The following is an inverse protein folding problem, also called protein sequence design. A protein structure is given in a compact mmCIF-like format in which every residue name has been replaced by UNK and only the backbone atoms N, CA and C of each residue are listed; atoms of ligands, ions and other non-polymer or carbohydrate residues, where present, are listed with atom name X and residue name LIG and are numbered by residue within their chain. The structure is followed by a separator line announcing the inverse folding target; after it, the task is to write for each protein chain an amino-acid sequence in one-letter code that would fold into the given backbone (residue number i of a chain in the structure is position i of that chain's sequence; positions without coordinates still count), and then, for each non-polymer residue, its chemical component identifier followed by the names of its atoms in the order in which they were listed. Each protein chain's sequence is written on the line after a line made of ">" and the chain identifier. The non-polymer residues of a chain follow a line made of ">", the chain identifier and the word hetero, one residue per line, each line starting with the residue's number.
data_IF_655696896155
#
_entry.id   IF_655696896155
#
_cell.length_a   1.000
_cell.length_b   1.000
_cell.length_c   1.000
_cell.angle_alpha   90.00
_cell.angle_beta   90.00
_cell.angle_gamma   90.00
#
_symmetry.space_group_name_H-M   'P 1'
#
loop_
_entity.id
_entity.type
_entity.pdbx_description
1 polymer ?
#
# COMPACT_ATOMS: atom_id res chain seq x y z
N UNK A 1 -60.11 -34.49 -5.70
CA UNK A 1 -58.75 -35.77 -5.55
C UNK A 1 -58.01 -35.56 -7.12
N UNK A 2 -56.80 -35.20 -7.49
CA UNK A 2 -55.82 -34.86 -6.87
C UNK A 2 -54.99 -33.90 -8.20
N UNK A 3 -54.41 -33.04 -8.16
CA UNK A 3 -53.45 -32.35 -8.55
C UNK A 3 -52.38 -32.76 -8.08
N UNK A 4 -51.64 -33.73 -8.04
CA UNK A 4 -50.53 -33.62 -7.81
C UNK A 4 -48.95 -33.25 -8.84
N UNK A 5 -49.00 -32.29 -8.87
CA UNK A 5 -47.80 -31.28 -10.08
C UNK A 5 -46.78 -31.94 -9.74
N UNK A 6 -46.60 -33.10 -10.70
CA UNK A 6 -45.02 -33.33 -10.46
C UNK A 6 -44.00 -32.41 -10.61
N UNK A 7 -43.46 -32.52 -9.58
CA UNK A 7 -42.05 -31.97 -9.08
C UNK A 7 -41.25 -32.14 -10.69
N UNK A 8 -40.72 -30.96 -11.49
CA UNK A 8 -39.92 -31.28 -12.57
C UNK A 8 -38.75 -30.86 -11.89
N UNK A 9 -38.31 -32.23 -12.00
CA UNK A 9 -36.63 -32.45 -11.67
C UNK A 9 -35.64 -31.29 -12.15
N UNK A 10 -35.09 -30.61 -11.27
CA UNK A 10 -33.74 -29.94 -11.60
C UNK A 10 -32.61 -30.21 -12.44
N UNK A 11 -31.84 -29.75 -13.61
CA UNK A 11 -31.42 -30.28 -14.29
C UNK A 11 -29.74 -30.68 -13.83
N UNK A 12 -29.75 -30.23 -12.47
CA UNK A 12 -28.36 -30.57 -11.70
C UNK A 12 -28.91 -32.80 -11.19
N UNK A 13 -30.35 -32.84 -10.94
CA UNK A 13 -30.66 -33.84 -10.60
C UNK A 13 -30.49 -34.98 -11.81
N UNK A 14 -31.10 -34.53 -13.20
CA UNK A 14 -31.04 -35.29 -14.26
C UNK A 14 -29.76 -35.32 -14.94
N UNK A 15 -28.51 -34.29 -14.67
CA UNK A 15 -27.38 -34.24 -15.40
C UNK A 15 -26.46 -34.36 -14.02
N UNK A 16 -25.23 -35.24 -14.04
CA UNK A 16 -24.19 -35.37 -13.27
C UNK A 16 -23.48 -34.36 -13.66
N UNK A 17 -23.39 -33.05 -13.41
CA UNK A 17 -22.92 -31.88 -13.04
C UNK A 17 -21.76 -32.24 -12.75
N UNK A 18 -20.32 -32.49 -13.69
CA UNK A 18 -18.99 -32.78 -13.28
C UNK A 18 -18.67 -31.41 -12.22
N UNK A 19 -18.45 -31.83 -10.94
CA UNK A 19 -18.23 -31.15 -9.87
C UNK A 19 -17.32 -30.15 -10.43
N UNK A 20 -17.49 -28.84 -10.03
CA UNK A 20 -16.00 -27.83 -10.32
C UNK A 20 -14.67 -28.25 -9.64
N UNK A 21 -13.78 -28.42 -10.38
CA UNK A 21 -12.75 -29.61 -9.81
C UNK A 21 -12.07 -28.16 -8.76
N UNK A 22 -12.89 -28.35 -7.52
CA UNK A 22 -12.17 -27.45 -6.44
C UNK A 22 -10.48 -27.74 -6.52
N UNK A 23 -9.44 -27.22 -7.15
CA UNK A 23 -8.06 -27.47 -7.49
C UNK A 23 -7.78 -27.16 -5.93
N UNK A 24 -7.44 -28.71 -5.23
CA UNK A 24 -7.21 -28.79 -3.66
C UNK A 24 -5.49 -28.26 -3.74
N UNK A 25 -5.59 -26.82 -3.63
CA UNK A 25 -4.28 -26.48 -3.35
C UNK A 25 -3.54 -27.30 -2.19
N UNK A 26 -2.10 -27.60 -2.73
CA UNK A 26 -1.78 -28.19 -1.19
C UNK A 26 -1.12 -27.21 -0.51
N UNK A 27 -1.17 -27.48 0.43
CA UNK A 27 -1.08 -27.14 1.90
C UNK A 27 0.08 -26.13 1.73
N UNK A 28 1.23 -27.04 1.52
CA UNK A 28 2.33 -26.15 1.44
C UNK A 28 2.38 -24.88 -0.30
N UNK A 29 1.52 -24.81 -1.09
CA UNK A 29 1.25 -24.19 -1.82
C UNK A 29 0.79 -22.89 -1.38
N UNK A 30 0.02 -22.86 -0.36
CA UNK A 30 -1.05 -22.16 0.24
C UNK A 30 0.05 -21.60 0.98
N UNK A 31 1.16 -22.03 1.77
CA UNK A 31 1.85 -21.50 2.66
C UNK A 31 3.00 -20.88 1.70
N UNK A 32 3.35 -21.17 1.05
CA UNK A 32 4.02 -20.94 0.08
C UNK A 32 3.66 -18.98 -0.66
N UNK A 33 2.16 -18.79 -0.86
CA UNK A 33 1.83 -18.00 -1.44
C UNK A 33 1.48 -17.25 -0.74
N UNK A 34 1.55 -17.76 1.16
CA UNK A 34 1.27 -16.17 1.70
C UNK A 34 2.53 -15.76 1.89
N UNK A 35 3.73 -16.48 1.99
CA UNK A 35 5.22 -15.94 2.42
C UNK A 35 5.75 -15.23 0.97
N UNK A 36 5.23 -15.31 -0.31
CA UNK A 36 6.12 -14.78 -1.18
C UNK A 36 5.58 -14.56 -2.35
N UNK A 37 4.01 -14.64 -2.15
CA UNK A 37 3.14 -13.77 -3.29
C UNK A 37 2.57 -12.63 -2.70
N UNK A 38 2.31 -11.25 -3.63
CA UNK A 38 1.27 -10.23 -3.03
C UNK A 38 0.48 -10.40 -2.85
N UNK A 39 -0.45 -10.40 -1.52
CA UNK A 39 -1.64 -10.54 -0.89
C UNK A 39 -2.47 -9.73 -2.04
N UNK A 40 -2.47 -9.20 -2.33
CA UNK A 40 -3.34 -8.00 -3.67
C UNK A 40 -3.47 -8.17 -4.85
N UNK A 41 -2.10 -8.43 -5.57
CA UNK A 41 -1.72 -8.26 -6.77
C UNK A 41 -1.44 -10.53 -7.42
N UNK A 42 -1.10 -11.23 -6.25
CA UNK A 42 -0.62 -12.04 -6.67
C UNK A 42 0.57 -12.60 -6.85
N UNK A 43 1.24 -11.57 -7.34
CA UNK A 43 2.68 -11.40 -7.97
C UNK A 43 3.58 -11.96 -6.63
N UNK A 44 4.88 -12.49 -7.61
CA UNK A 44 5.78 -12.43 -6.70
C UNK A 44 6.17 -11.01 -5.60
N UNK A 45 6.57 -11.11 -4.04
CA UNK A 45 7.21 -10.09 -3.86
C UNK A 45 8.53 -9.83 -3.94
N UNK A 46 8.75 -8.26 -4.20
CA UNK A 46 10.00 -7.84 -4.66
C UNK A 46 9.78 -6.69 -3.94
N UNK A 47 11.26 -6.38 -3.52
CA UNK A 47 11.94 -4.77 -2.69
C UNK A 47 11.38 -3.96 -3.87
N UNK A 48 10.79 -2.73 -2.95
CA UNK A 48 10.32 -2.57 -1.53
C UNK A 48 9.23 -3.50 -1.29
N UNK A 49 9.23 -4.40 -0.29
CA UNK A 49 7.87 -4.64 0.43
C UNK A 49 7.57 -4.19 1.70
N UNK A 50 6.14 -4.44 1.97
CA UNK A 50 5.50 -3.86 2.59
C UNK A 50 4.17 -5.03 3.36
N UNK A 51 4.36 -4.27 4.50
CA UNK A 51 3.14 -4.74 5.31
C UNK A 51 1.99 -4.16 6.14
N UNK A 52 1.06 -4.73 6.60
CA UNK A 52 -0.29 -3.90 6.86
C UNK A 52 -0.32 -3.93 8.38
N UNK A 53 -0.97 -3.51 9.19
CA UNK A 53 -1.48 -3.59 10.49
C UNK A 53 -2.43 -5.16 10.53
N UNK A 54 -2.75 -5.74 9.85
CA UNK A 54 -2.68 -7.32 9.77
C UNK A 54 -1.75 -8.52 9.83
N UNK A 55 -0.63 -8.13 9.35
CA UNK A 55 0.56 -8.68 8.86
C UNK A 55 0.52 -9.39 7.60
N UNK A 56 -0.57 -8.83 6.80
CA UNK A 56 -0.36 -9.44 5.04
C UNK A 56 1.02 -8.56 4.24
N UNK A 57 1.72 -9.24 3.71
CA UNK A 57 2.63 -8.63 3.06
C UNK A 57 2.02 -8.10 1.65
N UNK A 58 2.66 -6.83 1.12
CA UNK A 58 2.57 -6.71 -0.26
C UNK A 58 3.52 -5.77 -1.10
N UNK A 59 3.71 -5.93 -2.07
CA UNK A 59 4.82 -5.26 -2.87
C UNK A 59 3.86 -3.78 -3.04
N UNK A 60 5.09 -2.48 -2.40
CA UNK A 60 4.89 -1.03 -2.18
C UNK A 60 4.32 -0.68 -3.55
N UNK A 61 4.31 -0.89 -5.23
CA UNK A 61 4.42 -0.49 -6.02
C UNK A 61 2.79 -0.49 -6.00
N UNK A 62 2.25 -1.99 -6.19
CA UNK A 62 0.86 -2.17 -6.56
C UNK A 62 -0.15 -1.61 -5.15
N UNK A 63 0.37 -1.49 -3.87
CA UNK A 63 -0.63 -0.66 -2.91
C UNK A 63 -0.50 0.58 -3.05
N UNK A 64 0.59 0.91 -3.57
CA UNK A 64 -0.08 2.61 -4.18
C UNK A 64 -0.71 2.93 -5.58
N UNK A 65 -0.57 1.91 -6.87
CA UNK A 65 -1.61 2.02 -7.81
C UNK A 65 -2.84 1.84 -7.35
N UNK A 66 -3.26 0.75 -6.18
CA UNK A 66 -4.24 0.50 -5.83
C UNK A 66 -4.84 1.72 -4.82
N UNK A 67 -4.60 2.24 -4.17
CA UNK A 67 -4.71 3.25 -3.20
C UNK A 67 -4.90 4.48 -4.30
N UNK A 68 -4.10 4.69 -5.54
CA UNK A 68 -4.69 5.89 -6.25
C UNK A 68 -5.93 5.25 -6.77
N UNK A 69 -6.04 3.82 -7.38
CA UNK A 69 -7.42 3.59 -8.34
C UNK A 69 -8.47 3.32 -7.20
N UNK A 70 -8.51 3.43 -5.84
CA UNK A 70 -9.61 3.18 -4.99
C UNK A 70 -10.11 1.98 -4.36
N UNK A 71 -9.31 0.92 -5.51
CA UNK A 71 -9.60 -0.83 -5.36
C UNK A 71 -9.78 -1.15 -4.03
N UNK A 72 -8.79 -0.71 -3.38
CA UNK A 72 -8.34 -1.18 -1.61
C UNK A 72 -10.03 -0.77 -0.80
N UNK A 73 -10.73 0.12 -1.08
CA UNK A 73 -11.84 0.15 -0.33
C UNK A 73 -12.82 -0.54 -0.47
N UNK A 74 -12.61 -1.15 -1.91
CA UNK A 74 -14.05 -2.11 -2.26
C UNK A 74 -13.89 -3.60 -1.81
N UNK A 75 -12.48 -4.06 -0.84
CA UNK A 75 -12.44 -5.23 -1.01
C UNK A 75 -12.57 -5.28 0.95
N UNK A 76 -13.97 -6.29 0.99
CA UNK A 76 -13.89 -6.30 2.59
C UNK A 76 -12.38 -6.36 3.47
N UNK A 77 -11.56 -7.60 3.25
CA UNK A 77 -10.30 -7.80 3.73
C UNK A 77 -8.96 -6.79 3.71
N UNK A 78 -9.09 -5.67 3.01
CA UNK A 78 -8.08 -4.79 2.97
C UNK A 78 -8.63 -3.19 3.48
N UNK A 79 -9.69 -3.24 3.44
CA UNK A 79 -10.76 -1.96 3.81
C UNK A 79 -9.91 -0.91 5.16
N UNK A 80 -8.96 -1.58 5.80
CA UNK A 80 -7.96 -0.79 7.02
C UNK A 80 -7.08 -0.39 6.32
N UNK A 81 -6.48 -0.22 4.76
CA UNK A 81 -5.31 0.68 4.62
C UNK A 81 -6.05 1.56 3.55
N UNK A 82 -6.27 2.69 4.35
CA UNK A 82 -6.40 3.84 4.14
C UNK A 82 -6.15 4.85 3.10
N UNK A 83 -4.46 4.81 3.68
CA UNK A 83 -3.40 5.65 3.30
C UNK A 83 -1.80 4.81 3.92
N UNK A 84 -1.03 5.86 3.10
CA UNK A 84 0.99 5.17 2.97
C UNK A 84 0.47 4.94 4.84
N UNK A 85 0.45 5.67 5.65
CA UNK A 85 0.42 5.45 6.90
C UNK A 85 -0.50 4.41 7.64
N UNK A 86 -0.82 3.19 7.19
CA UNK A 86 -1.60 2.29 7.40
C UNK A 86 -0.33 0.86 7.70
N UNK A 87 1.31 1.53 6.35
CA UNK A 87 1.50 0.61 5.72
C UNK A 87 2.74 0.56 6.31
N UNK A 88 3.59 -0.23 6.75
CA UNK A 88 5.26 -0.04 7.23
C UNK A 88 6.22 -1.13 6.26
N UNK A 89 6.91 -0.10 5.99
CA UNK A 89 8.35 -0.85 4.81
C UNK A 89 9.11 -2.02 5.77
N UNK A 90 9.04 -3.51 5.06
CA UNK A 90 9.69 -4.59 5.23
C UNK A 90 11.39 -4.41 4.89
N UNK A 91 12.09 -4.86 6.03
CA UNK A 91 13.10 -5.10 5.69
C UNK A 91 13.66 -6.73 5.69
N UNK A 92 13.38 -7.70 4.73
CA UNK A 92 14.04 -9.66 4.84
C UNK A 92 15.35 -9.02 4.92
N UNK A 93 16.37 -10.00 5.42
CA UNK A 93 17.88 -10.25 5.14
C UNK A 93 17.01 -11.37 4.16
N UNK A 94 18.21 -11.38 2.71
CA UNK A 94 18.52 -12.22 1.95
C UNK A 94 19.27 -13.74 2.58
N UNK A 95 19.13 -14.52 1.82
CA UNK A 95 19.50 -15.67 2.05
C UNK A 95 21.02 -15.64 0.84
N UNK A 96 21.84 -16.14 0.97
CA UNK A 96 22.99 -16.84 0.44
C UNK A 96 23.00 -17.54 -0.53
N UNK A 97 21.88 -18.97 0.38
CA UNK A 97 22.14 -20.16 -0.01
C UNK A 97 21.14 -19.91 -1.58
N UNK A 98 20.21 -18.84 -1.58
CA UNK A 98 18.83 -18.80 -2.62
C UNK A 98 19.11 -18.82 -3.95
N UNK A 99 20.74 -18.14 -4.23
CA UNK A 99 21.37 -17.71 -5.80
C UNK A 99 21.72 -18.73 -6.05
N UNK A 100 22.13 -20.06 -5.14
CA UNK A 100 22.97 -21.54 -5.67
C UNK A 100 21.56 -22.67 -5.75
N UNK A 101 20.29 -22.61 -4.84
CA UNK A 101 19.20 -22.84 -5.03
C UNK A 101 18.16 -22.72 -4.90
N UNK A 102 17.20 -22.33 -6.18
CA UNK A 102 15.95 -21.82 -5.73
C UNK A 102 14.80 -22.40 -5.56
N UNK A 103 15.26 -23.79 -4.27
CA UNK A 103 14.30 -24.42 -3.61
C UNK A 103 14.25 -23.91 -2.14
N UNK A 104 15.36 -23.16 -1.76
CA UNK A 104 15.47 -22.79 -0.39
C UNK A 104 14.72 -21.05 -0.19
N UNK A 105 14.33 -20.74 0.71
CA UNK A 105 13.78 -19.83 1.16
C UNK A 105 14.50 -18.56 0.51
N UNK A 106 14.04 -17.35 -0.38
CA UNK A 106 14.60 -16.07 -0.35
C UNK A 106 15.03 -15.26 0.74
N UNK A 107 14.82 -15.96 1.57
CA UNK A 107 15.06 -14.92 2.72
C UNK A 107 14.86 -15.50 3.87
N UNK A 108 15.73 -14.68 5.45
CA UNK A 108 16.00 -15.70 6.31
C UNK A 108 15.70 -14.63 8.03
N UNK A 109 15.80 -14.90 8.86
CA UNK A 109 15.71 -14.73 10.22
C UNK A 109 17.29 -13.97 10.16
N UNK A 110 17.85 -12.90 10.23
CA UNK A 110 19.21 -12.35 10.45
C UNK A 110 20.04 -13.27 12.00
N UNK A 111 19.07 -13.40 13.24
CA UNK A 111 19.27 -13.61 14.21
C UNK A 111 19.68 -15.88 14.46
N UNK A 112 18.73 -16.33 13.94
CA UNK A 112 18.31 -17.59 14.35
C UNK A 112 18.54 -18.15 12.75
N UNK A 113 18.80 -17.84 12.05
CA UNK A 113 19.09 -17.90 10.36
C UNK A 113 18.32 -18.95 9.97
N UNK A 114 16.85 -19.06 10.46
CA UNK A 114 15.33 -19.76 10.09
C UNK A 114 14.97 -19.17 8.54
N UNK A 115 15.04 -19.76 7.70
CA UNK A 115 14.35 -19.79 6.71
C UNK A 115 12.78 -18.83 6.58
N UNK A 116 12.25 -18.13 6.00
CA UNK A 116 11.43 -17.58 6.09
C UNK A 116 10.60 -18.28 5.00
N UNK A 117 9.00 -18.79 5.15
CA UNK A 117 8.12 -19.14 4.85
C UNK A 117 8.04 -20.97 5.42
N UNK A 118 9.22 -21.63 6.70
CA UNK A 118 9.04 -22.89 7.19
C UNK A 118 8.06 -22.34 8.00
N UNK A 119 7.72 -23.75 8.66
CA UNK A 119 7.03 -23.73 10.04
C UNK A 119 7.09 -23.08 11.09
N UNK A 120 7.30 -21.93 10.75
CA UNK A 120 8.42 -21.10 12.33
C UNK A 120 7.17 -19.74 12.04
N UNK A 121 6.35 -18.90 13.17
CA UNK A 121 6.15 -17.80 12.90
C UNK A 121 6.95 -16.81 13.49
N UNK A 122 6.97 -15.64 12.34
CA UNK A 122 7.63 -14.48 11.99
C UNK A 122 7.10 -13.16 12.51
N UNK A 123 7.56 -12.20 13.40
CA UNK A 123 7.19 -11.29 14.38
C UNK A 123 7.94 -10.20 13.11
N UNK A 124 7.24 -8.82 13.30
CA UNK A 124 8.13 -7.60 12.82
C UNK A 124 7.58 -6.60 13.89
N UNK A 125 8.27 -5.92 13.55
CA UNK A 125 8.66 -4.47 14.48
C UNK A 125 8.51 -3.20 13.75
N UNK A 126 7.13 -2.78 14.06
CA UNK A 126 7.10 -1.01 13.10
C UNK A 126 7.82 -0.51 13.25
N UNK A 127 8.65 0.32 14.73
CA UNK A 127 9.34 1.22 14.27
C UNK A 127 10.95 1.15 13.52
N UNK A 128 11.32 0.28 12.97
CA UNK A 128 12.40 -0.64 12.19
C UNK A 128 12.33 -1.03 11.16
N UNK A 129 11.64 -2.05 11.46
CA UNK A 129 10.54 -2.87 9.58
C UNK A 129 12.11 -3.78 9.46
N UNK A 130 12.43 -4.06 11.17
CA UNK A 130 12.63 -5.57 10.82
C UNK A 130 12.04 -6.86 11.07
N UNK A 131 11.76 -7.75 10.38
CA UNK A 131 11.22 -9.53 10.76
C UNK A 131 12.41 -10.21 11.05
N UNK A 132 11.91 -10.75 12.54
CA UNK A 132 12.70 -11.85 13.35
C UNK A 132 11.62 -12.80 13.95
N UNK A 133 12.65 -14.29 13.61
CA UNK A 133 11.50 -14.93 14.08
C UNK A 133 10.72 -15.72 15.56
N UNK A 134 9.98 -15.94 16.00
CA UNK A 134 9.06 -15.86 17.25
C UNK A 134 10.22 -16.46 18.03
N UNK A 135 11.15 -17.40 18.29
CA UNK A 135 12.40 -17.96 18.87
C UNK A 135 12.86 -16.79 19.61
N UNK A 136 12.99 -16.01 18.52
CA UNK A 136 14.50 -14.61 18.98
C UNK A 136 13.72 -13.60 19.53
N UNK A 137 12.25 -13.11 19.16
CA UNK A 137 11.54 -12.46 20.11
C UNK A 137 11.09 -12.70 21.19
N UNK A 138 11.34 -14.02 21.50
CA UNK A 138 11.14 -14.81 23.27
C UNK A 138 12.06 -13.98 24.01
N UNK A 139 13.50 -13.87 23.71
CA UNK A 139 14.69 -13.39 23.92
C UNK A 139 14.53 -11.55 24.12
N UNK A 140 14.04 -10.96 22.97
CA UNK A 140 13.64 -9.47 22.88
C UNK A 140 13.27 -8.81 23.71
N UNK A 141 11.85 -9.60 23.93
CA UNK A 141 11.27 -8.97 24.94
C UNK A 141 11.53 -8.48 25.84
N UNK A 142 12.47 -8.88 26.40
CA UNK A 142 13.19 -8.72 28.12
C UNK A 142 14.40 -7.47 27.77
N UNK A 143 14.45 -7.53 26.17
CA UNK A 143 15.99 -6.06 26.00
C UNK A 143 14.65 -4.93 25.70
N UNK A 144 13.47 -4.99 25.20
CA UNK A 144 12.86 -3.89 25.14
C UNK A 144 13.20 -2.99 23.40
N UNK A 145 14.54 -3.47 23.20
CA UNK A 145 15.06 -2.72 21.67
C UNK A 145 15.67 -3.99 20.89
N UNK A 146 15.52 -3.76 19.46
CA UNK A 146 15.56 -4.59 18.11
C UNK A 146 16.98 -4.51 18.28
N UNK A 147 17.58 -6.22 18.43
CA UNK A 147 19.31 -6.89 18.26
C UNK A 147 19.66 -6.76 16.65
N UNK A 148 18.66 -5.81 15.78
CA UNK A 148 19.74 -5.20 14.65
C UNK A 148 20.16 -4.43 14.78
N UNK A 149 19.14 -3.25 15.27
CA UNK A 149 19.64 -1.48 14.98
C UNK A 149 19.15 -0.75 16.15
N UNK A 150 18.85 -1.26 17.67
CA UNK A 150 19.31 -0.89 19.04
C UNK A 150 17.97 0.07 19.04
N UNK A 151 17.14 0.05 18.07
CA UNK A 151 15.68 1.20 18.31
C UNK A 151 15.12 0.25 19.23
N UNK A 152 14.20 1.25 20.29
CA UNK A 152 13.23 0.60 21.03
C UNK A 152 12.00 0.50 20.86
N UNK A 153 11.24 -0.50 21.23
CA UNK A 153 10.01 -0.43 20.56
C UNK A 153 8.79 -0.86 21.53
N UNK A 154 7.40 -1.08 21.26
CA UNK A 154 6.36 -1.60 22.58
C UNK A 154 5.47 -2.61 21.96
N UNK A 155 5.21 -3.34 23.09
CA UNK A 155 4.21 -3.95 22.39
C UNK A 155 3.37 -3.96 21.41
N UNK A 156 3.40 -2.62 21.55
CA UNK A 156 1.45 -2.34 20.40
C UNK A 156 2.72 -2.40 19.22
N UNK A 157 3.72 -1.97 18.95
CA UNK A 157 4.25 -2.09 17.50
C UNK A 157 4.80 -3.77 16.91
N UNK A 158 4.40 -4.68 18.14
CA UNK A 158 4.65 -6.09 17.12
C UNK A 158 3.52 -6.35 16.31
N UNK A 159 3.90 -6.94 15.24
CA UNK A 159 3.26 -7.49 14.56
C UNK A 159 3.51 -8.94 14.20
N UNK A 160 2.54 -10.02 14.03
CA UNK A 160 2.67 -11.44 13.51
C UNK A 160 2.92 -11.21 11.96
N UNK A 161 3.61 -11.78 11.66
CA UNK A 161 3.43 -11.59 10.05
C UNK A 161 2.59 -13.09 9.74
N UNK A 162 1.52 -12.36 8.61
CA UNK A 162 0.76 -14.49 8.37
C UNK A 162 0.35 -14.69 9.66
N UNK A 163 -0.82 -14.08 10.60
CA UNK A 163 -1.15 -14.42 11.21
C UNK A 163 -2.48 -16.10 10.79
N UNK A 164 -2.33 -16.54 11.96
CA UNK A 164 -3.67 -17.81 11.77
C UNK A 164 -4.63 -16.96 11.69
N UNK A 165 -6.21 -17.77 11.01
CA UNK A 165 -7.24 -17.03 11.21
C UNK A 165 -8.12 -16.28 12.47
N UNK A 166 -7.58 -17.31 13.42
CA UNK A 166 -7.96 -16.65 15.04
C UNK A 166 -6.93 -15.58 15.39
N UNK A 167 -5.91 -16.00 15.45
CA UNK A 167 -4.82 -14.61 15.27
C UNK A 167 -5.16 -13.28 14.86
N UNK A 168 -5.36 -13.23 13.39
CA UNK A 168 -6.00 -12.69 12.63
C UNK A 168 -7.29 -12.14 13.12
N UNK A 169 -8.21 -12.45 13.65
CA UNK A 169 -9.44 -12.02 13.77
C UNK A 169 -9.09 -10.92 15.05
N UNK A 170 -8.23 -11.36 16.64
CA UNK A 170 -7.68 -10.56 17.28
C UNK A 170 -7.28 -9.52 16.97
N UNK A 171 -5.97 -9.10 15.90
CA UNK A 171 -5.60 -8.53 15.17
C UNK A 171 -6.49 -7.20 14.62
N UNK A 172 -7.08 -7.82 14.14
CA UNK A 172 -8.62 -7.11 13.67
C UNK A 172 -9.42 -6.19 14.53
N UNK A 173 -9.64 -6.95 15.67
CA UNK A 173 -10.78 -6.39 16.94
C UNK A 173 -9.72 -5.17 17.75
N UNK A 174 -8.31 -5.66 17.85
CA UNK A 174 -7.17 -4.40 18.73
C UNK A 174 -7.51 -3.28 17.30
N UNK A 175 -7.18 -3.98 16.22
CA UNK A 175 -7.15 -2.39 14.97
C UNK A 175 -8.36 -1.75 15.34
N UNK A 176 -9.50 -2.26 15.31
CA UNK A 176 -10.97 -1.30 15.39
C UNK A 176 -10.86 -0.30 16.84
N UNK A 177 -10.10 -1.03 17.58
CA UNK A 177 -10.56 -0.54 18.67
C UNK A 177 -9.43 0.79 18.97
N UNK A 178 -8.06 0.73 18.12
CA UNK A 178 -7.45 1.84 18.21
C UNK A 178 -7.83 2.73 17.81
N UNK A 179 -8.64 2.43 16.08
CA UNK A 179 -9.58 3.25 15.25
C UNK A 179 -10.41 3.97 16.41
N UNK A 180 -11.35 3.52 16.84
CA UNK A 180 -12.59 3.98 17.52
C UNK A 180 -11.74 5.10 18.95
N UNK A 181 -10.87 4.83 19.72
CA UNK A 181 -10.47 5.54 20.35
C UNK A 181 -9.79 6.63 19.57
N UNK A 182 -9.43 6.73 18.79
CA UNK A 182 -8.18 7.98 17.90
C UNK A 182 -9.24 8.87 17.52
N UNK A 183 -10.91 7.90 17.52
CA UNK A 183 -11.98 8.80 16.75
C UNK A 183 -12.52 10.34 17.64
N UNK A 184 -12.58 9.29 19.07
CA UNK A 184 -12.75 9.51 20.48
C UNK A 184 -12.11 10.63 20.82
N UNK A 185 -11.07 10.82 20.74
CA UNK A 185 -9.71 11.66 21.36
C UNK A 185 -9.89 12.85 20.36
N UNK A 186 -10.07 12.43 19.13
CA UNK A 186 -10.67 13.78 18.10
C UNK A 186 -11.70 14.35 18.44
N UNK A 187 -12.83 13.63 18.90
CA UNK A 187 -13.81 14.28 19.07
C UNK A 187 -14.05 15.47 20.23
N UNK A 188 -13.54 14.59 21.42
CA UNK A 188 -12.81 15.74 22.87
C UNK A 188 -12.13 16.86 22.34
N UNK A 189 -11.19 16.60 21.24
CA UNK A 189 -10.19 18.20 21.29
C UNK A 189 -11.15 18.86 20.07
N UNK A 190 -11.85 18.90 19.37
CA UNK A 190 -12.71 19.98 19.08
C UNK A 190 -14.01 20.16 19.78
N UNK A 191 -14.17 19.95 20.60
CA UNK A 191 -14.96 19.99 21.68
C UNK A 191 -14.79 21.21 22.83
N UNK A 192 -13.05 20.83 23.10
CA UNK A 192 -12.26 21.81 23.64
C UNK A 192 -11.75 23.50 22.84
N UNK A 193 -11.88 22.99 21.54
CA UNK A 193 -12.14 24.56 20.68
C UNK A 193 -12.99 25.35 20.58
N UNK A 194 -14.45 24.75 20.64
CA UNK A 194 -15.37 25.32 20.57
C UNK A 194 -15.73 26.00 21.94
N UNK A 195 -15.04 26.39 23.20
CA UNK A 195 -15.47 27.29 24.17
C UNK A 195 -14.81 28.21 24.27
N UNK A 196 -13.38 28.88 23.45
CA UNK A 196 -13.02 29.74 23.39
C UNK A 196 -13.45 30.94 22.05
N UNK A 197 -14.32 30.78 21.72
CA UNK A 197 -14.73 31.91 20.36
C UNK A 197 -15.96 31.70 20.09
N UNK A 198 -17.27 32.65 21.21
CA UNK A 198 -18.25 32.97 21.53
C UNK A 198 -17.89 35.00 21.39
N UNK A 199 -17.60 34.99 19.39
CA UNK A 199 -18.21 36.04 19.03
C UNK A 199 -18.37 35.89 17.59
N UNK A 200 -19.28 36.22 17.08
CA UNK A 200 -19.90 36.46 15.88
C UNK A 200 -20.25 35.34 14.55
N UNK A 201 -21.28 35.39 14.26
CA UNK A 201 -22.42 34.23 13.52
C UNK A 201 -21.82 34.76 11.83
N UNK A 202 -21.69 33.43 10.97
CA UNK A 202 -22.00 33.42 9.82
C UNK A 202 -21.61 31.54 9.29
N UNK A 203 -22.56 31.08 9.03
CA UNK A 203 -22.35 29.32 8.15
C UNK A 203 -21.99 29.34 7.21
N UNK A 204 -20.79 29.11 6.38
CA UNK A 204 -20.89 27.98 5.12
C UNK A 204 -20.13 26.84 5.69
N UNK A 205 -20.17 25.49 5.34
CA UNK A 205 -19.41 24.49 5.01
C UNK A 205 -18.61 24.85 4.00
N UNK A 206 -17.24 24.00 4.57
CA UNK A 206 -16.21 23.41 3.29
C UNK A 206 -15.01 23.44 3.08
N UNK A 207 -14.77 22.13 2.83
CA UNK A 207 -13.04 21.35 2.98
C UNK A 207 -12.38 22.71 2.34
N UNK A 208 -10.95 22.77 3.82
CA UNK A 208 -9.67 23.48 2.49
C UNK A 208 -8.84 23.33 3.18
N UNK A 209 -7.85 22.47 3.00
CA UNK A 209 -6.73 22.17 3.31
C UNK A 209 -6.67 21.82 1.53
N UNK A 210 -5.90 22.63 0.96
CA UNK A 210 -5.04 23.48 -0.63
C UNK A 210 -5.33 24.05 -1.53
N UNK A 211 -5.65 25.31 -0.28
CA UNK A 211 -6.53 26.50 -1.65
C UNK A 211 -5.07 27.62 -1.34
N UNK A 212 -3.86 27.74 -0.51
CA UNK A 212 -3.55 28.67 -0.19
C UNK A 212 -1.93 28.63 -1.10
N UNK A 213 -1.19 27.68 -1.03
CA UNK A 213 -0.28 27.32 -2.36
C UNK A 213 -0.14 27.52 -3.13
N UNK A 214 -1.39 26.93 -4.05
CA UNK A 214 -1.65 26.97 -5.56
C UNK A 214 -1.71 28.65 -5.67
N UNK A 215 -2.70 30.00 -4.79
CA UNK A 215 -3.12 31.02 -4.79
C UNK A 215 -1.83 32.13 -5.26
N UNK A 216 -0.86 31.17 -4.34
CA UNK A 216 0.73 32.22 -4.23
C UNK A 216 1.31 31.64 -5.37
N UNK A 217 1.35 30.88 -5.88
CA UNK A 217 1.91 30.74 -7.46
C UNK A 217 1.77 30.77 -8.71
N UNK A 218 0.29 30.94 -8.42
CA UNK A 218 -0.27 31.23 -9.80
C UNK A 218 -0.97 33.26 -9.89
N UNK A 219 -0.32 33.80 -8.60
CA UNK A 219 -0.15 35.25 -8.52
C UNK A 219 1.70 35.65 -8.97
N UNK A 220 2.54 34.78 -8.49
CA UNK A 220 3.47 34.90 -9.06
C UNK A 220 4.36 35.00 -10.67
N UNK A 221 3.29 33.63 -10.75
CA UNK A 221 3.32 33.27 -12.67
C UNK A 221 2.79 34.52 -13.34
N UNK A 222 1.10 35.09 -12.64
CA UNK A 222 0.64 36.10 -13.49
C UNK A 222 1.39 37.81 -13.37
N UNK A 223 2.08 37.89 -12.02
CA UNK A 223 2.92 39.08 -11.88
C UNK A 223 3.91 39.16 -12.93
N UNK A 224 4.51 37.84 -13.36
CA UNK A 224 5.62 38.01 -14.32
C UNK A 224 4.93 38.05 -15.91
N UNK A 225 4.69 37.27 -16.04
CA UNK A 225 3.76 37.39 -17.39
C UNK A 225 3.16 38.86 -17.53
N UNK A 226 2.98 40.08 -17.27
CA UNK A 226 3.09 41.38 -17.06
C UNK A 226 3.96 42.08 -17.26
N UNK A 227 5.23 41.90 -16.81
CA UNK A 227 6.26 42.84 -17.65
C UNK A 227 6.97 42.76 -18.97
N UNK A 228 7.42 44.05 -19.30
CA UNK A 228 7.53 44.71 -20.78
C UNK A 228 8.44 43.74 -21.41
N UNK A 229 9.33 43.07 -20.79
CA UNK A 229 10.16 42.34 -21.16
C UNK A 229 10.13 40.72 -22.00
N UNK A 230 8.63 40.48 -21.68
CA UNK A 230 8.34 38.95 -21.97
C UNK A 230 7.28 39.12 -23.29
N UNK A 231 6.92 40.41 -23.58
CA UNK A 231 5.90 40.77 -24.82
C UNK A 231 6.70 41.19 -25.96
N UNK A 232 8.11 41.56 -25.81
CA UNK A 232 8.47 41.55 -27.12
C UNK A 232 9.75 40.27 -27.59
N UNK A 233 9.21 39.21 -26.97
CA UNK A 233 9.99 37.84 -27.10
C UNK A 233 8.97 36.88 -28.29
N UNK A 234 8.27 37.13 -27.82
CA UNK A 234 6.72 36.01 -28.18
C UNK A 234 5.66 36.64 -29.81
N UNK A 235 6.13 37.85 -29.69
CA UNK A 235 5.18 38.92 -31.00
C UNK A 235 6.08 39.45 -32.46
N UNK A 236 6.80 38.43 -32.71
CA UNK A 236 7.05 38.56 -34.28
C UNK A 236 7.51 37.25 -35.14
N UNK A 237 6.01 37.19 -35.85
CA UNK A 237 5.93 36.48 -37.18
C UNK A 237 5.37 35.26 -37.43
N UNK A 238 4.32 34.73 -37.65
CA UNK A 238 4.31 33.94 -39.10
C UNK A 238 3.24 35.11 -39.72
N UNK A 239 3.47 35.26 -41.23
CA UNK A 239 3.22 34.33 -42.22
C UNK A 239 3.69 35.14 -43.23
N UNK A 240 4.11 34.93 -44.63
CA UNK A 240 4.15 34.85 -45.89
C UNK A 240 4.34 36.11 -46.53
N UNK A 241 4.72 36.02 -47.98
CA UNK A 241 4.38 35.22 -49.23
C UNK A 241 5.45 35.92 -49.92
N UNK A 242 6.22 34.99 -50.78
CA UNK A 242 6.48 35.46 -52.37
C UNK A 242 7.75 36.43 -53.15
N UNK A 243 8.64 34.95 -53.83
CA UNK A 243 9.35 35.84 -54.57
C UNK A 243 10.52 36.37 -54.96
N UNK A 244 11.78 36.22 -55.18
CA UNK A 244 12.35 35.72 -57.21
C UNK A 244 13.65 35.59 -57.23
N UNK A 245 14.09 34.46 -57.71
CA UNK A 245 15.14 34.05 -58.65
C UNK A 245 16.74 34.78 -58.55
N UNK A 246 17.83 33.91 -58.33
CA UNK A 246 18.77 34.38 -59.58
C UNK A 246 20.09 33.44 -58.61
N UNK A 247 20.29 32.09 -59.84
CA UNK A 247 21.81 31.95 -60.13
C UNK A 247 22.61 31.69 -59.16
N UNK A 248 23.65 30.46 -59.31
CA UNK A 248 25.05 30.27 -59.75
C UNK A 248 25.92 30.97 -58.24
N UNK A 249 27.05 30.20 -57.69
CA UNK A 249 28.39 29.61 -58.55
C UNK A 249 28.82 28.24 -57.43
N UNK A 250 29.43 27.30 -57.23
CA UNK A 250 30.51 26.83 -57.80
C UNK A 250 32.20 27.22 -56.97
N UNK A 251 32.89 26.14 -56.03
CA UNK A 251 33.96 26.43 -55.75
C UNK A 251 34.51 26.14 -54.14
N UNK A 252 35.12 25.69 -53.82
CA UNK A 252 36.24 24.47 -53.90
C UNK A 252 37.48 24.50 -52.65
N UNK A 253 38.40 23.40 -52.21
CA UNK A 253 39.61 23.74 -51.56
C UNK A 253 39.38 24.41 -50.16
N UNK A 254 39.95 23.78 -49.25
CA UNK A 254 41.41 22.78 -48.98
C UNK A 254 41.31 22.04 -47.81
#
# INVERSE_FOLDING_TARGET
>A
MGCDGGTIPTRDEVVKMKKKDTQIFDKEQLEYAKWFLCKLAQNVLCEPIVIDDLGNLFNKDKVIEALLDGSLQSSKNLSHIRSLKSIYDVHFTPNPAYEKDKTVSPWLCPITKLEVGSHHKFKFIKTCGHVLSDKSFKELDSAKSCFICSKEFSEGDIIIVNPNNEELEQMKILLKEKLENSKSKKKKSSKKRNLESANDSSLVSESSFTTNTLKQANEELNKKMKSEAFSSIFNKSTTTTTTTTTTTTATKTK
#
